data_IF_882429634580
#
_entry.id   IF_882429634580
#
_cell.length_a   1.000
_cell.length_b   1.000
_cell.length_c   1.000
_cell.angle_alpha   90.00
_cell.angle_beta   90.00
_cell.angle_gamma   90.00
#
_symmetry.space_group_name_H-M   'P 1'
#
loop_
_entity.id
_entity.type
_entity.pdbx_description
1 polymer ?
#
# COMPACT_ATOMS: atom_id res chain seq x y z
N UNK A 1 4.90 -11.02 -4.19
CA UNK A 1 3.78 -10.83 -3.31
C UNK A 1 2.77 -9.30 -3.29
N UNK A 2 1.73 -9.44 -4.18
CA UNK A 2 1.22 -7.69 -4.01
C UNK A 2 -0.17 -7.53 -3.48
N UNK A 3 -0.31 -6.48 -2.64
CA UNK A 3 -1.91 -6.70 -1.50
C UNK A 3 -1.89 -4.90 -2.32
N UNK A 4 -3.47 -4.84 -2.06
CA UNK A 4 -3.66 -3.67 -2.22
C UNK A 4 -4.79 -3.38 -1.29
N UNK A 5 -5.07 -2.30 -1.01
CA UNK A 5 -6.02 -1.74 0.12
C UNK A 5 -6.65 -0.17 -0.16
N UNK A 6 -8.14 -0.37 -0.39
CA UNK A 6 -8.63 1.21 -0.14
C UNK A 6 -8.86 1.73 0.94
N UNK A 7 -8.18 3.22 0.73
CA UNK A 7 -8.36 4.02 2.07
C UNK A 7 -10.33 4.63 2.27
N UNK A 8 -10.67 4.06 3.76
CA UNK A 8 -11.88 4.91 4.11
C UNK A 8 -12.10 6.26 3.33
N UNK A 9 -13.57 6.47 3.19
CA UNK A 9 -13.86 7.42 2.55
C UNK A 9 -13.49 8.74 3.81
N UNK A 10 -14.00 8.42 5.08
CA UNK A 10 -13.51 9.74 6.01
C UNK A 10 -12.02 9.90 6.25
N UNK A 11 -11.38 9.21 6.03
CA UNK A 11 -10.02 8.69 6.18
C UNK A 11 -8.89 9.80 4.92
N UNK A 12 -9.84 9.97 3.87
CA UNK A 12 -9.22 10.70 2.14
C UNK A 12 -8.83 11.98 2.53
N UNK A 13 -7.53 12.71 3.19
CA UNK A 13 -7.12 13.43 3.02
C UNK A 13 -6.29 14.37 2.04
N UNK A 14 -5.71 13.74 1.06
CA UNK A 14 -5.66 14.15 -0.16
C UNK A 14 -5.90 13.33 -1.52
N UNK A 15 -5.51 13.33 -2.27
CA UNK A 15 -6.12 12.61 -3.67
C UNK A 15 -5.68 11.49 -3.98
N UNK A 16 -4.86 10.72 -2.95
CA UNK A 16 -4.31 9.33 -2.68
C UNK A 16 -6.33 8.13 -2.11
N UNK A 17 -6.22 7.15 -2.81
CA UNK A 17 -7.54 6.59 -2.72
C UNK A 17 -7.00 5.16 -2.31
N UNK A 18 -6.10 4.58 -2.83
CA UNK A 18 -5.89 3.36 -2.69
C UNK A 18 -3.80 3.33 -2.36
N UNK A 19 -3.88 2.02 -1.53
CA UNK A 19 -2.81 1.55 -1.30
C UNK A 19 -2.17 0.52 -1.79
N UNK A 20 -0.92 0.31 -2.35
CA UNK A 20 -0.77 -1.17 -2.73
C UNK A 20 1.35 -1.89 -2.41
N UNK A 21 0.55 -2.85 -1.41
CA UNK A 21 1.75 -3.04 -1.24
C UNK A 21 2.76 -4.70 -2.21
N UNK A 22 4.20 -3.95 -2.71
CA UNK A 22 4.82 -5.35 -3.18
C UNK A 22 5.93 -5.59 -2.51
N UNK A 23 6.33 -6.91 -2.99
CA UNK A 23 7.50 -7.14 -2.91
C UNK A 23 8.24 -7.20 -3.32
N UNK A 24 9.61 -7.14 -3.47
CA UNK A 24 10.67 -7.03 -4.35
C UNK A 24 11.82 -7.67 -3.92
N UNK A 25 11.53 -8.71 -3.82
CA UNK A 25 12.30 -9.64 -3.80
C UNK A 25 13.46 -10.38 -4.34
N UNK A 26 13.66 -9.43 -5.52
CA UNK A 26 14.77 -10.00 -6.34
C UNK A 26 15.91 -9.22 -6.07
N UNK A 27 15.59 -8.24 -5.69
CA UNK A 27 16.21 -6.54 -5.42
C UNK A 27 17.02 -6.08 -3.69
N UNK A 28 15.67 -5.21 -2.92
CA UNK A 28 15.72 -5.62 -1.41
C UNK A 28 15.56 -6.28 -0.77
N UNK A 29 14.84 -7.47 -1.33
CA UNK A 29 13.91 -8.42 -0.44
C UNK A 29 13.09 -7.96 0.61
N UNK A 30 12.43 -6.11 -0.04
CA UNK A 30 11.99 -5.66 1.13
C UNK A 30 10.47 -5.60 0.36
N UNK A 31 9.51 -4.70 0.59
CA UNK A 31 7.98 -4.46 0.14
C UNK A 31 8.02 -2.60 0.10
N UNK A 32 7.43 -2.20 -1.01
CA UNK A 32 6.78 -1.15 -1.94
C UNK A 32 5.40 -1.01 -1.22
N UNK A 33 5.58 0.12 -0.54
CA UNK A 33 4.18 0.68 -0.24
C UNK A 33 4.20 1.88 -1.26
N UNK A 34 3.36 1.46 -2.16
CA UNK A 34 2.33 2.46 -3.67
C UNK A 34 1.26 3.46 -2.79
N UNK A 35 1.51 4.67 -2.96
CA UNK A 35 -0.06 5.39 -2.75
C UNK A 35 0.09 5.76 -4.30
N UNK A 36 -1.53 6.05 -4.44
CA UNK A 36 -2.30 5.83 -5.90
C UNK A 36 -3.48 6.62 -5.99
N UNK A 37 -3.71 7.93 -6.38
CA UNK A 37 -5.08 8.02 -6.66
C UNK A 37 -6.05 7.58 -7.76
N UNK A 38 -5.44 6.71 -8.51
CA UNK A 38 -6.17 5.90 -9.53
C UNK A 38 -5.33 4.55 -9.43
N UNK A 39 -6.16 3.47 -9.75
CA UNK A 39 -5.19 2.21 -10.01
C UNK A 39 -4.23 2.36 -11.07
N UNK A 40 -3.84 3.16 -11.66
CA UNK A 40 -3.37 3.46 -13.17
C UNK A 40 -1.62 3.39 -12.52
N UNK A 41 -1.32 3.09 -13.51
CA UNK A 41 0.03 4.19 -13.45
C UNK A 41 0.54 5.54 -13.97
N UNK A 42 1.32 6.00 -13.63
CA UNK A 42 2.27 5.48 -12.31
C UNK A 42 1.54 6.04 -11.10
N UNK A 43 2.06 5.42 -9.95
CA UNK A 43 1.97 5.78 -8.53
C UNK A 43 2.14 7.16 -8.36
N UNK A 44 1.44 7.60 -7.03
CA UNK A 44 1.80 9.53 -7.27
C UNK A 44 3.08 9.39 -6.01
N UNK A 45 3.42 8.04 -4.91
CA UNK A 45 4.41 8.24 -4.40
C UNK A 45 4.52 6.58 -4.09
N UNK A 46 5.74 6.12 -3.41
CA UNK A 46 5.94 5.06 -3.25
C UNK A 46 6.93 5.37 -1.54
N UNK A 47 7.05 4.09 -0.49
CA UNK A 47 7.62 3.90 0.76
C UNK A 47 8.15 2.82 0.70
N UNK A 48 9.47 2.04 1.13
CA UNK A 48 10.39 1.25 0.93
C UNK A 48 10.57 0.66 2.84
N UNK A 49 9.90 -0.67 2.61
CA UNK A 49 10.10 -1.10 4.32
C UNK A 49 10.83 -2.45 3.70
N UNK A 50 11.57 -3.21 5.08
CA UNK A 50 12.03 -4.29 5.11
C UNK A 50 11.64 -5.95 5.21
N UNK A 51 9.39 -5.34 5.81
CA UNK A 51 9.06 -6.35 5.93
C UNK A 51 7.47 -5.73 5.93
N UNK A 52 6.49 -7.00 5.42
CA UNK A 52 4.64 -6.20 5.27
C UNK A 52 4.22 -6.14 6.26
N UNK A 53 4.70 -6.40 7.92
CA UNK A 53 3.96 -5.87 8.68
C UNK A 53 4.06 -4.17 8.63
N UNK A 54 5.73 -3.68 8.69
CA UNK A 54 5.73 -1.99 8.59
C UNK A 54 5.01 -1.37 7.69
N UNK A 55 4.93 -2.25 6.42
CA UNK A 55 3.90 -1.59 5.67
C UNK A 55 2.98 -1.06 5.79
N UNK A 56 1.78 -2.44 6.47
CA UNK A 56 0.62 -2.16 6.56
C UNK A 56 0.03 -1.61 7.88
N UNK A 57 1.01 -1.08 9.18
CA UNK A 57 1.37 -0.63 10.11
C UNK A 57 1.35 0.95 9.78
N UNK A 58 2.45 1.39 8.78
CA UNK A 58 2.06 3.01 8.32
C UNK A 58 0.84 2.84 7.42
N UNK A 59 0.14 2.04 6.85
CA UNK A 59 -1.05 2.12 6.50
C UNK A 59 -2.23 2.85 7.44
N UNK A 60 -1.75 2.08 7.97
CA UNK A 60 -3.10 1.59 9.38
C UNK A 60 -2.49 3.15 9.83
N UNK A 61 -1.67 3.78 10.56
CA UNK A 61 -1.62 4.51 11.50
C UNK A 61 -1.78 6.51 10.52
N UNK A 62 -1.24 5.99 8.95
CA UNK A 62 -1.54 7.53 8.02
C UNK A 62 -3.10 7.32 7.62
N UNK A 63 -3.56 6.11 6.58
CA UNK A 63 -4.26 6.15 5.85
C UNK A 63 -5.77 5.29 6.57
N UNK A 64 -5.57 5.17 8.10
CA UNK A 64 -6.66 4.14 8.39
C UNK A 64 -7.54 2.84 8.02
N UNK A 65 -6.36 2.35 7.10
CA UNK A 65 -6.42 0.82 6.47
C UNK A 65 -6.10 -0.20 7.93
N UNK A 66 -6.77 -0.63 7.95
CA UNK A 66 -6.98 -2.44 8.70
C UNK A 66 -6.19 -3.38 8.66
N UNK A 67 -5.42 -3.72 9.54
CA UNK A 67 -4.85 -5.22 8.77
C UNK A 67 -5.30 -6.05 7.90
N UNK A 68 -6.72 -6.08 8.11
CA UNK A 68 -7.04 -7.08 7.85
C UNK A 68 -8.14 -7.22 6.13
N UNK A 69 -7.93 -5.46 5.95
CA UNK A 69 -8.17 -5.02 4.79
C UNK A 69 -7.54 -5.06 3.42
N UNK A 70 -6.67 -5.74 3.68
CA UNK A 70 -5.98 -6.11 2.53
C UNK A 70 -6.26 -7.20 1.92
N UNK A 71 -6.59 -6.80 0.15
CA UNK A 71 -6.92 -8.04 -0.66
C UNK A 71 -5.85 -8.47 -1.48
N UNK A 72 -4.89 -9.56 -1.66
CA UNK A 72 -4.13 -10.37 -2.65
C UNK A 72 -4.40 -9.79 -3.81
N UNK A 73 -3.60 -9.66 -4.64
CA UNK A 73 -3.92 -9.07 -5.90
C UNK A 73 -2.97 -10.64 -6.63
N UNK A 74 -4.30 -11.71 -7.15
CA UNK A 74 -3.16 -12.53 -7.85
C UNK A 74 -2.86 -12.23 -9.34
N UNK A 75 -2.04 -12.32 -9.82
CA UNK A 75 -1.36 -12.51 -11.16
C UNK A 75 -1.34 -14.10 -11.99
#
# INVERSE_FOLDING_TARGET
MKLKAEIPEEMIDDEIRYLVIQSDEDDTKGFFLFMHSSLDEPCDADLWFADVEAAKRQAEINYGVAFDDWQTLES
#
